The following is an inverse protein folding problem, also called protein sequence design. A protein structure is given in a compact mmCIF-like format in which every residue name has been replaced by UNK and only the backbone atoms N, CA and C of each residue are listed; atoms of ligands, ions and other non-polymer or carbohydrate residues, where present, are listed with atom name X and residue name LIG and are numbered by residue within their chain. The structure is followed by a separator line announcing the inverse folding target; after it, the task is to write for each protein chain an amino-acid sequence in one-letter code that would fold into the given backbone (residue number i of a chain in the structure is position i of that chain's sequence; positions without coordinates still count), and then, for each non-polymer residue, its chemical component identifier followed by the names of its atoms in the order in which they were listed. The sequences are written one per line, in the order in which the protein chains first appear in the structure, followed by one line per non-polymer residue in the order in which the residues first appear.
data_IF_711133443458
#
_entry.id   IF_711133443458
#
_cell.length_a   1.000
_cell.length_b   1.000
_cell.length_c   1.000
_cell.angle_alpha   90.00
_cell.angle_beta   90.00
_cell.angle_gamma   90.00
#
_symmetry.space_group_name_H-M   'P 1'
#
loop_
_entity.id
_entity.type
_entity.pdbx_description
1 polymer ?
#
# COMPACT_ATOMS: atom_id res chain seq x y z
N UNK A 1 19.41 13.47 -24.93
CA UNK A 1 17.98 13.69 -24.51
C UNK A 1 17.25 12.73 -25.55
N UNK A 2 16.44 11.77 -25.05
CA UNK A 2 15.77 11.16 -26.33
C UNK A 2 14.55 11.95 -26.58
N UNK A 3 13.89 11.86 -27.55
CA UNK A 3 12.83 13.32 -28.27
C UNK A 3 12.16 12.19 -29.44
N UNK A 4 10.52 12.60 -29.11
CA UNK A 4 9.89 12.01 -30.23
C UNK A 4 10.04 12.30 -31.52
N UNK A 5 9.82 11.89 -32.54
CA UNK A 5 10.02 12.07 -34.08
C UNK A 5 9.20 11.83 -34.81
N UNK A 6 8.58 12.71 -36.03
CA UNK A 6 7.50 12.60 -36.45
C UNK A 6 7.35 11.41 -37.09
N UNK A 7 6.58 10.48 -37.48
CA UNK A 7 6.59 9.31 -38.22
C UNK A 7 6.73 7.95 -37.48
N UNK A 8 7.33 7.87 -36.87
CA UNK A 8 7.30 7.20 -35.35
C UNK A 8 6.67 6.53 -34.69
N UNK A 9 6.09 5.24 -34.25
CA UNK A 9 5.20 4.47 -33.26
C UNK A 9 6.38 4.15 -31.69
N UNK A 10 5.93 4.41 -30.70
CA UNK A 10 6.09 4.20 -29.59
C UNK A 10 5.16 3.40 -28.48
N UNK A 11 5.91 2.29 -28.09
CA UNK A 11 4.47 1.87 -27.73
C UNK A 11 4.72 2.18 -25.49
N UNK A 12 3.46 1.61 -25.09
CA UNK A 12 3.46 1.73 -23.62
C UNK A 12 2.81 0.54 -23.00
N UNK A 13 2.99 -0.42 -22.37
CA UNK A 13 2.24 -1.75 -21.31
C UNK A 13 1.55 -0.77 -20.62
N UNK A 14 0.47 -1.47 -20.64
CA UNK A 14 -0.64 -1.23 -19.09
C UNK A 14 -0.02 -1.66 -18.21
N UNK A 15 0.07 -0.71 -16.55
CA UNK A 15 0.24 -1.31 -15.41
C UNK A 15 -1.02 -2.20 -14.88
N UNK A 16 -1.72 -2.46 -15.09
CA UNK A 16 -2.94 -3.29 -15.19
C UNK A 16 -2.82 -4.85 -15.57
N UNK A 17 -2.59 -5.08 -16.90
CA UNK A 17 -2.30 -5.98 -17.38
C UNK A 17 -1.17 -6.09 -18.53
N UNK A 18 -0.11 -6.85 -18.33
CA UNK A 18 1.01 -6.60 -18.50
C UNK A 18 1.32 -6.82 -20.61
N UNK A 19 -0.26 -7.72 -20.46
CA UNK A 19 -0.60 -8.44 -22.24
C UNK A 19 -1.04 -7.03 -22.86
N UNK A 20 -1.84 -6.30 -22.44
CA UNK A 20 -2.30 -4.87 -22.85
C UNK A 20 -1.18 -4.04 -23.46
N UNK A 21 -0.64 -3.63 -24.68
CA UNK A 21 0.26 -2.88 -24.92
C UNK A 21 -0.82 -1.45 -25.94
N UNK A 22 -0.34 -0.56 -25.16
CA UNK A 22 -0.79 0.25 -26.07
C UNK A 22 -0.07 1.30 -27.34
N UNK A 23 -0.28 0.99 -28.64
CA UNK A 23 0.57 1.81 -29.09
C UNK A 23 0.49 3.39 -29.82
N UNK A 24 1.58 4.46 -30.18
CA UNK A 24 0.70 6.09 -30.61
C UNK A 24 1.45 6.26 -31.83
N UNK A 25 1.15 6.40 -32.88
CA UNK A 25 1.78 7.20 -33.94
C UNK A 25 1.89 8.63 -34.02
N UNK A 26 3.05 8.94 -33.96
CA UNK A 26 3.10 10.73 -34.05
C UNK A 26 3.35 11.26 -35.13
N UNK A 27 2.03 11.63 -35.87
CA UNK A 27 2.13 13.04 -36.80
C UNK A 27 2.57 14.07 -36.73
N UNK A 28 2.59 14.37 -35.49
CA UNK A 28 3.13 16.17 -35.72
C UNK A 28 3.83 16.21 -34.09
N UNK A 29 4.84 17.22 -34.38
CA UNK A 29 5.78 17.66 -33.24
C UNK A 29 5.94 18.87 -32.87
N UNK A 30 5.67 19.41 -32.34
CA UNK A 30 5.54 21.24 -31.86
C UNK A 30 7.08 21.30 -30.46
N UNK A 31 7.45 22.29 -30.43
CA UNK A 31 8.38 22.32 -29.55
C UNK A 31 8.06 22.49 -27.99
N UNK A 32 6.65 22.14 -27.81
CA UNK A 32 5.66 22.02 -26.60
C UNK A 32 4.71 21.07 -26.10
N UNK A 33 4.18 20.15 -27.29
CA UNK A 33 3.26 19.42 -27.64
C UNK A 33 3.58 18.77 -28.81
N UNK A 34 2.80 17.36 -28.52
CA UNK A 34 2.77 15.67 -29.61
C UNK A 34 1.37 15.74 -29.99
N UNK A 35 1.39 15.90 -31.46
CA UNK A 35 -0.21 14.78 -32.12
C UNK A 35 0.23 13.73 -32.81
N UNK A 36 -0.77 12.92 -32.10
CA UNK A 36 -0.49 11.28 -32.26
C UNK A 36 -1.64 10.48 -32.55
N UNK A 37 -1.43 9.57 -32.88
CA UNK A 37 -2.47 8.58 -33.28
C UNK A 37 -3.09 7.72 -32.11
N UNK A 38 -4.08 7.71 -31.24
CA UNK A 38 -4.37 6.57 -30.24
C UNK A 38 -5.39 6.04 -30.27
N UNK A 39 -5.47 4.81 -30.67
CA UNK A 39 -6.86 3.50 -30.28
C UNK A 39 -8.31 4.58 -31.40
N UNK A 40 -7.32 4.71 -32.69
CA UNK A 40 -8.00 5.47 -33.96
C UNK A 40 -8.16 6.80 -33.94
N UNK A 41 -7.76 7.64 -32.92
CA UNK A 41 -8.38 9.17 -32.59
C UNK A 41 -6.92 9.91 -32.69
N UNK A 42 -7.31 11.04 -33.21
CA UNK A 42 -6.05 11.97 -33.32
C UNK A 42 -6.05 12.52 -32.32
N UNK A 43 -4.96 12.77 -31.08
CA UNK A 43 -5.10 13.51 -30.30
C UNK A 43 -3.86 14.09 -29.79
N UNK A 44 -3.85 15.35 -29.07
CA UNK A 44 -2.59 16.10 -28.88
C UNK A 44 -2.40 16.53 -27.08
N UNK A 45 -1.04 16.12 -26.74
CA UNK A 45 -0.57 16.30 -25.40
C UNK A 45 0.87 17.04 -25.15
N UNK A 46 0.93 17.60 -24.03
CA UNK A 46 1.85 18.58 -23.51
C UNK A 46 3.10 17.61 -23.69
N UNK A 47 4.16 17.90 -24.01
CA UNK A 47 5.74 16.99 -23.68
C UNK A 47 6.09 17.62 -22.23
N UNK A 48 6.32 16.46 -21.79
CA UNK A 48 6.88 16.71 -20.49
C UNK A 48 8.32 15.73 -20.71
N UNK A 49 9.20 16.52 -19.51
CA UNK A 49 10.71 16.08 -19.52
C UNK A 49 11.49 15.50 -18.47
N UNK A 50 12.18 14.40 -18.30
CA UNK A 50 12.55 14.33 -16.67
C UNK A 50 13.98 13.94 -17.59
N UNK A 51 14.69 13.33 -16.24
CA UNK A 51 16.18 12.67 -16.29
C UNK A 51 16.41 12.16 -17.82
N UNK A 52 15.47 10.92 -18.15
CA UNK A 52 15.66 10.11 -18.97
C UNK A 52 14.97 10.54 -20.43
N UNK A 53 14.45 11.67 -20.48
CA UNK A 53 13.83 12.27 -21.70
C UNK A 53 12.18 12.92 -21.97
N UNK A 54 11.90 12.84 -23.14
CA UNK A 54 10.82 13.36 -23.14
C UNK A 54 9.74 12.13 -23.15
N UNK A 55 8.89 12.66 -22.74
CA UNK A 55 7.51 11.38 -22.09
C UNK A 55 6.03 12.29 -22.25
N UNK A 56 5.05 11.35 -22.65
CA UNK A 56 4.05 12.20 -23.08
C UNK A 56 2.93 10.92 -22.19
N UNK A 57 1.90 12.29 -21.41
CA UNK A 57 0.42 10.84 -20.84
C UNK A 57 -1.01 11.40 -21.71
N UNK A 58 -1.27 10.49 -22.08
CA UNK A 58 -2.75 11.03 -22.83
C UNK A 58 -3.80 10.91 -22.26
N UNK A 59 -3.88 10.00 -21.47
CA UNK A 59 -5.01 10.58 -20.56
C UNK A 59 -4.67 10.74 -18.72
N UNK A 60 -5.56 11.14 -18.05
CA UNK A 60 -5.21 11.73 -16.50
C UNK A 60 -5.61 11.19 -15.69
N UNK A 61 -5.92 9.77 -15.98
CA UNK A 61 -6.17 8.63 -14.64
C UNK A 61 -5.01 8.22 -14.67
N UNK A 62 -5.02 7.73 -13.07
CA UNK A 62 -4.00 6.97 -12.21
C UNK A 62 -2.94 5.71 -12.97
N UNK A 63 -3.80 4.98 -13.66
CA UNK A 63 -3.32 4.05 -14.75
C UNK A 63 -3.01 4.42 -16.15
N UNK A 64 -3.44 5.49 -16.42
CA UNK A 64 -2.96 5.62 -17.51
C UNK A 64 -1.42 5.58 -18.11
N UNK A 65 -1.13 4.91 -19.36
CA UNK A 65 -0.53 4.76 -20.26
C UNK A 65 0.82 6.05 -20.44
N UNK A 66 1.69 5.80 -20.11
CA UNK A 66 2.98 6.92 -20.00
C UNK A 66 4.16 6.62 -21.56
N UNK A 67 3.89 7.43 -22.52
CA UNK A 67 4.82 6.90 -23.45
C UNK A 67 6.24 7.18 -23.37
N UNK A 68 7.25 6.91 -23.68
CA UNK A 68 8.77 7.66 -23.77
C UNK A 68 8.65 8.10 -24.54
N UNK A 69 10.30 8.52 -25.17
CA UNK A 69 10.69 8.56 -26.10
C UNK A 69 11.95 7.70 -26.59
N UNK A 70 12.10 7.03 -25.20
CA UNK A 70 13.13 5.76 -25.33
C UNK A 70 12.42 4.30 -25.97
N UNK A 71 11.46 4.48 -25.60
CA UNK A 71 10.85 2.84 -26.19
C UNK A 71 10.03 3.38 -27.80
N UNK A 72 11.12 3.17 -28.68
CA UNK A 72 10.66 3.43 -30.08
C UNK A 72 10.40 1.30 -30.58
N UNK A 73 8.99 1.29 -30.87
CA UNK A 73 9.09 -0.08 -31.61
C UNK A 73 10.21 0.19 -32.98
N UNK A 74 11.34 -0.41 -32.53
CA UNK A 74 12.07 -1.34 -33.84
C UNK A 74 11.29 -2.43 -34.27
N UNK A 75 10.92 -2.24 -35.34
CA UNK A 75 10.09 -3.48 -36.16
C UNK A 75 11.66 -4.07 -36.44
N UNK A 76 11.99 -5.21 -35.77
CA UNK A 76 11.79 -7.17 -35.94
C UNK A 76 11.90 -7.84 -34.31
N UNK A 77 11.33 -8.59 -34.54
CA UNK A 77 11.26 -9.96 -33.56
C UNK A 77 11.13 -10.06 -32.16
N UNK A 78 10.15 -9.98 -31.75
CA UNK A 78 9.68 -10.94 -30.78
C UNK A 78 10.24 -12.45 -30.48
N UNK A 79 9.41 -13.22 -29.51
CA UNK A 79 9.35 -13.27 -27.68
C UNK A 79 10.33 -14.55 -27.71
N UNK A 80 10.18 -14.33 -26.18
CA UNK A 80 10.19 -15.57 -25.12
C UNK A 80 10.18 -15.30 -24.23
N UNK A 81 8.78 -15.28 -22.96
CA UNK A 81 8.83 -16.53 -22.31
C UNK A 81 9.01 -16.98 -21.16
N UNK A 82 8.27 -17.04 -20.09
CA UNK A 82 8.41 -18.25 -19.12
C UNK A 82 8.77 -16.86 -17.69
N UNK A 83 7.13 -16.93 -17.34
CA UNK A 83 6.21 -18.18 -16.57
C UNK A 83 6.68 -18.36 -14.98
N UNK A 84 5.13 -18.28 -14.24
CA UNK A 84 5.02 -18.13 -13.00
C UNK A 84 5.83 -19.02 -11.89
N UNK A 85 5.74 -18.71 -10.53
CA UNK A 85 5.98 -20.03 -9.78
C UNK A 85 5.76 -19.87 -8.34
N UNK A 86 4.23 -20.21 -7.67
CA UNK A 86 3.96 -20.31 -6.12
C UNK A 86 4.59 -21.34 -5.61
N UNK A 87 4.83 -21.60 -4.66
CA UNK A 87 5.24 -22.42 -3.35
C UNK A 87 4.77 -21.67 -1.87
N UNK A 88 4.31 -22.41 -1.34
CA UNK A 88 3.91 -22.10 0.24
C UNK A 88 4.43 -24.02 0.40
N UNK A 89 5.00 -24.02 1.65
CA UNK A 89 3.92 -24.00 2.87
C UNK A 89 4.63 -24.16 4.16
N UNK A 90 3.72 -24.41 5.05
CA UNK A 90 3.85 -23.93 6.88
C UNK A 90 4.54 -24.90 7.84
N UNK A 91 4.30 -25.22 9.49
CA UNK A 91 4.64 -24.19 10.28
C UNK A 91 4.98 -24.67 11.62
N UNK A 92 4.98 -23.77 12.27
CA UNK A 92 5.55 -24.20 14.08
C UNK A 92 5.54 -22.97 14.90
N UNK A 93 5.05 -22.75 16.05
CA UNK A 93 4.40 -23.47 16.95
C UNK A 93 4.24 -23.09 17.77
N UNK A 94 2.85 -23.41 18.86
CA UNK A 94 2.18 -22.31 20.13
C UNK A 94 3.10 -22.66 21.32
N UNK A 95 3.84 -21.53 21.84
CA UNK A 95 4.14 -21.85 23.26
C UNK A 95 3.35 -20.10 24.07
N UNK A 96 2.69 -20.98 25.52
CA UNK A 96 1.71 -19.88 26.15
C UNK A 96 2.00 -20.42 27.88
N UNK A 97 2.70 -19.04 28.08
CA UNK A 97 2.26 -18.37 29.67
C UNK A 97 3.01 -17.11 30.19
N UNK A 98 2.57 -16.43 30.78
CA UNK A 98 1.50 -16.47 31.93
C UNK A 98 0.69 -15.07 31.79
N UNK A 99 -0.13 -15.47 32.09
CA UNK A 99 -1.65 -13.59 32.78
C UNK A 99 -0.31 -12.69 33.57
N UNK A 100 -0.54 -11.62 33.09
CA UNK A 100 0.27 -10.41 33.78
C UNK A 100 -0.75 -9.20 33.24
N UNK A 101 -1.96 -8.97 34.62
CA UNK A 101 -2.98 -8.05 35.00
C UNK A 101 -1.96 -6.69 34.46
N UNK A 102 -2.17 -5.93 33.61
CA UNK A 102 -1.64 -4.25 33.38
C UNK A 102 -3.10 -3.92 33.86
N UNK A 103 -2.95 -2.52 34.57
CA UNK A 103 -4.09 -1.68 34.86
C UNK A 103 -3.67 -0.26 34.74
N UNK A 104 -4.14 0.35 33.20
CA UNK A 104 -3.79 1.61 33.22
C UNK A 104 -4.72 2.78 33.07
N UNK A 105 -4.80 3.55 33.41
CA UNK A 105 -5.67 4.66 33.11
C UNK A 105 -5.67 5.56 32.23
N UNK A 106 -6.08 6.18 30.86
CA UNK A 106 -6.21 6.67 29.53
C UNK A 106 -6.73 7.66 29.84
N UNK A 107 -6.05 8.64 29.31
CA UNK A 107 -5.97 9.91 29.54
C UNK A 107 -7.45 10.72 29.11
N UNK A 108 -8.11 9.67 28.33
CA UNK A 108 -9.26 10.65 27.66
C UNK A 108 -10.87 10.01 27.58
N UNK A 109 -11.03 9.02 28.48
CA UNK A 109 -11.71 8.64 29.44
C UNK A 109 -11.99 8.55 30.68
N UNK A 110 -12.61 8.52 31.31
CA UNK A 110 -12.74 8.92 33.16
C UNK A 110 -12.85 7.19 33.61
N UNK A 111 -12.62 6.32 32.62
CA UNK A 111 -12.49 5.00 32.66
C UNK A 111 -11.16 4.16 32.47
N UNK A 112 -10.46 3.49 33.58
CA UNK A 112 -9.04 2.76 33.35
C UNK A 112 -9.59 1.08 32.06
N UNK A 113 -9.22 0.86 31.01
CA UNK A 113 -9.16 -0.18 30.26
C UNK A 113 -7.84 -1.12 30.81
N UNK A 114 -8.31 -1.97 31.64
CA UNK A 114 -7.75 -3.46 32.22
C UNK A 114 -7.91 -4.26 30.90
N UNK A 115 -6.38 -4.86 30.12
CA UNK A 115 -5.85 -5.55 29.43
C UNK A 115 -5.26 -6.84 29.67
N UNK A 116 -5.45 -7.83 29.33
CA UNK A 116 -5.01 -8.97 29.99
C UNK A 116 -4.26 -9.95 28.81
N UNK A 117 -3.56 -10.92 28.86
CA UNK A 117 -3.11 -11.96 28.11
C UNK A 117 -4.47 -12.74 27.56
N UNK A 118 -4.28 -13.23 26.69
CA UNK A 118 -5.69 -13.91 26.32
C UNK A 118 -6.98 -13.24 25.96
N UNK A 119 -7.29 -11.85 25.88
CA UNK A 119 -8.26 -11.11 25.57
C UNK A 119 -8.33 -10.78 24.24
N UNK A 120 -9.47 -11.29 24.16
CA UNK A 120 -10.11 -10.98 22.67
C UNK A 120 -9.75 -9.40 22.04
N UNK A 121 -9.47 -9.01 21.26
CA UNK A 121 -9.16 -7.79 20.33
C UNK A 121 -9.68 -7.56 19.17
N UNK A 122 -10.41 -6.47 18.37
CA UNK A 122 -10.91 -6.05 17.34
C UNK A 122 -9.93 -4.44 16.91
N UNK A 123 -9.82 -4.80 15.35
CA UNK A 123 -9.01 -3.84 15.08
C UNK A 123 -10.00 -3.04 14.06
N UNK A 124 -10.57 -1.70 13.99
CA UNK A 124 -11.04 -1.53 12.88
C UNK A 124 -10.37 -0.14 12.02
N UNK A 125 -9.78 -0.61 11.06
CA UNK A 125 -9.16 -0.20 10.08
C UNK A 125 -9.94 0.77 8.68
N UNK A 126 -11.06 0.97 9.38
CA UNK A 126 -12.08 1.30 8.29
C UNK A 126 -13.09 0.97 6.95
N UNK A 127 -13.42 2.02 6.60
CA UNK A 127 -14.44 1.21 5.47
C UNK A 127 -13.96 0.06 4.34
N UNK A 128 -12.55 0.41 4.17
CA UNK A 128 -12.34 -0.66 2.96
C UNK A 128 -11.18 -1.43 3.67
N UNK A 129 -11.57 -1.57 5.13
CA UNK A 129 -10.78 -3.50 5.30
C UNK A 129 -11.68 -3.66 6.29
N UNK A 130 -11.99 -5.30 6.43
CA UNK A 130 -12.09 -5.88 7.24
C UNK A 130 -11.83 -5.90 8.38
N UNK A 131 -13.04 -5.86 9.55
CA UNK A 131 -12.56 -5.80 11.08
C UNK A 131 -11.43 -6.71 11.12
N UNK A 132 -10.50 -6.94 11.67
CA UNK A 132 -9.58 -8.42 12.68
C UNK A 132 -9.68 -8.57 13.22
N UNK A 133 -9.75 -9.78 13.85
CA UNK A 133 -10.26 -10.60 15.07
C UNK A 133 -8.66 -10.65 15.87
N UNK A 134 -8.10 -10.33 17.32
CA UNK A 134 -7.09 -10.86 17.28
C UNK A 134 -7.34 -11.23 18.94
N UNK A 135 -5.64 -11.66 19.59
CA UNK A 135 -5.38 -11.80 20.99
C UNK A 135 -4.61 -11.74 21.64
N UNK A 136 -4.46 -10.72 23.10
CA UNK A 136 -3.17 -10.20 23.32
C UNK A 136 -2.32 -12.01 23.92
N UNK A 137 -1.13 -11.51 23.36
CA UNK A 137 -0.42 -12.53 23.51
C UNK A 137 1.10 -12.42 24.55
N UNK A 138 1.10 -11.36 25.35
CA UNK A 138 2.04 -11.02 26.05
C UNK A 138 2.27 -9.07 26.17
N UNK A 139 3.02 -8.76 27.16
CA UNK A 139 3.24 -7.38 27.47
C UNK A 139 4.85 -7.13 27.24
N UNK A 140 5.43 -6.07 26.96
CA UNK A 140 6.60 -5.39 26.92
C UNK A 140 6.85 -4.33 26.81
N UNK A 141 7.34 -4.40 28.22
CA UNK A 141 7.57 -2.66 28.46
C UNK A 141 9.13 -2.09 27.71
N UNK A 142 8.89 -1.13 27.37
CA UNK A 142 10.42 -0.64 26.50
C UNK A 142 10.25 0.94 27.11
N UNK A 143 11.85 1.08 27.62
CA UNK A 143 12.00 2.61 28.30
C UNK A 143 11.96 3.35 27.08
N UNK A 144 11.87 4.30 27.73
CA UNK A 144 12.55 5.64 26.85
C UNK A 144 13.85 6.10 26.32
N UNK A 145 13.69 6.06 25.15
CA UNK A 145 14.61 6.09 24.14
C UNK A 145 15.05 7.54 23.42
N UNK A 146 16.44 7.80 23.15
CA UNK A 146 16.66 9.61 22.84
C UNK A 146 15.47 10.02 21.68
N UNK A 147 15.38 8.88 20.55
CA UNK A 147 14.28 8.97 19.79
C UNK A 147 12.63 8.45 19.69
N UNK A 148 12.62 7.18 20.25
CA UNK A 148 11.10 6.75 20.61
C UNK A 148 10.99 6.92 22.12
N UNK A 149 9.79 7.35 22.10
CA UNK A 149 9.10 7.39 23.33
C UNK A 149 8.43 6.02 23.85
N UNK A 150 9.07 5.46 24.61
CA UNK A 150 8.86 4.33 25.27
C UNK A 150 7.32 4.18 25.71
N UNK A 151 7.42 3.18 26.82
CA UNK A 151 5.84 2.67 27.30
C UNK A 151 5.67 1.34 27.09
N UNK A 152 4.53 0.88 27.62
CA UNK A 152 3.98 -0.42 27.58
C UNK A 152 3.40 -0.91 26.21
N UNK A 153 3.83 -1.73 25.89
CA UNK A 153 3.08 -2.64 24.44
C UNK A 153 2.16 -3.82 24.96
N UNK A 154 1.13 -4.34 24.53
CA UNK A 154 0.81 -5.17 24.09
C UNK A 154 1.05 -5.88 22.91
N UNK A 155 1.44 -7.19 22.96
CA UNK A 155 1.65 -8.47 21.84
C UNK A 155 0.86 -8.78 21.33
N UNK A 156 -0.30 -8.54 20.39
CA UNK A 156 -1.50 -8.82 19.65
C UNK A 156 -1.20 -9.75 18.67
N UNK A 157 -1.52 -10.78 18.84
CA UNK A 157 -1.80 -12.00 17.70
C UNK A 157 -2.86 -11.99 16.72
N UNK A 158 -2.71 -11.19 15.57
CA UNK A 158 -4.09 -11.15 14.44
C UNK A 158 -4.41 -12.93 13.89
N UNK A 159 -5.55 -12.56 13.90
CA UNK A 159 -5.89 -14.08 13.04
C UNK A 159 -5.65 -14.18 11.59
N UNK A 160 -5.26 -12.68 11.36
CA UNK A 160 -4.81 -12.95 9.36
C UNK A 160 -3.00 -13.01 9.53
N UNK A 161 -2.48 -12.86 10.27
CA UNK A 161 -0.63 -13.49 10.71
C UNK A 161 -0.62 -13.02 12.39
N UNK A 162 -0.74 -14.58 11.85
CA UNK A 162 -0.77 -15.76 13.15
C UNK A 162 0.94 -15.60 13.76
N UNK A 163 2.14 -15.68 12.86
CA UNK A 163 3.25 -15.73 13.36
C UNK A 163 4.10 -14.57 13.54
N UNK A 164 3.53 -13.28 13.33
CA UNK A 164 4.55 -12.30 13.32
C UNK A 164 2.79 -11.23 14.91
N UNK A 165 2.93 -11.56 16.39
CA UNK A 165 2.94 -10.69 16.66
C UNK A 165 3.09 -9.14 16.40
N UNK A 166 2.06 -8.40 16.48
CA UNK A 166 2.00 -6.87 16.57
C UNK A 166 2.46 -5.80 18.21
N UNK A 167 2.98 -4.98 18.25
CA UNK A 167 3.17 -4.75 19.11
C UNK A 167 2.50 -3.22 18.98
N UNK A 168 1.04 -3.19 20.15
CA UNK A 168 0.36 -2.02 20.09
C UNK A 168 0.55 -1.47 21.54
N UNK A 169 0.58 -0.06 21.27
CA UNK A 169 0.40 0.58 22.40
C UNK A 169 -0.70 0.20 23.91
N UNK A 170 -0.44 0.14 24.97
CA UNK A 170 -2.01 -0.11 25.93
C UNK A 170 -2.77 1.21 25.82
N UNK A 171 -2.47 2.53 25.83
CA UNK A 171 -2.82 3.55 25.40
C UNK A 171 -3.65 3.62 24.21
N UNK A 172 -3.83 2.76 23.61
CA UNK A 172 -4.31 2.81 21.79
C UNK A 172 -5.46 1.93 21.88
N UNK A 173 -5.81 1.34 22.47
CA UNK A 173 -6.53 0.12 23.24
C UNK A 173 -7.54 0.29 23.92
N UNK A 174 -8.79 0.68 23.25
CA UNK A 174 -10.16 1.32 23.72
C UNK A 174 -11.43 0.49 23.87
N UNK A 175 -12.21 0.80 24.73
CA UNK A 175 -13.62 0.03 24.65
C UNK A 175 -14.16 0.08 23.60
N UNK A 176 -15.10 -0.82 23.31
CA UNK A 176 -15.45 -0.46 22.11
C UNK A 176 -16.58 0.67 22.60
N UNK A 177 -16.88 1.57 21.48
CA UNK A 177 -17.72 2.64 21.19
C UNK A 177 -16.81 3.73 21.57
N UNK A 178 -15.36 3.62 21.89
CA UNK A 178 -14.65 4.75 21.73
C UNK A 178 -14.73 5.64 20.43
N UNK A 179 -14.29 6.84 20.63
CA UNK A 179 -13.93 7.31 19.45
C UNK A 179 -12.56 8.46 19.18
N UNK A 180 -11.76 8.81 18.57
CA UNK A 180 -11.17 9.58 18.57
C UNK A 180 -11.08 11.04 18.65
N UNK A 181 -10.13 11.90 19.09
CA UNK A 181 -11.19 13.56 19.36
C UNK A 181 -11.58 13.82 18.39
N UNK A 182 -11.58 13.65 16.89
CA UNK A 182 -12.09 13.85 15.73
C UNK A 182 -13.55 12.78 15.14
N UNK A 183 -13.91 12.10 16.42
CA UNK A 183 -15.19 11.45 15.74
C UNK A 183 -14.85 10.06 15.48
N UNK A 184 -13.65 9.69 14.45
CA UNK A 184 -13.51 8.12 14.25
C UNK A 184 -13.46 7.11 14.55
N UNK A 185 -14.21 6.30 14.43
CA UNK A 185 -14.55 4.96 15.11
C UNK A 185 -13.31 4.16 14.68
N UNK A 186 -11.94 4.72 14.36
CA UNK A 186 -10.61 3.62 14.25
C UNK A 186 -9.95 3.41 15.48
N UNK A 187 -9.77 2.22 15.50
CA UNK A 187 -8.87 1.53 16.85
C UNK A 187 -8.39 0.31 16.94
N UNK A 188 -7.94 0.00 18.03
CA UNK A 188 -7.77 -1.19 18.30
C UNK A 188 -8.82 -1.39 19.70
N UNK A 189 -9.71 -2.47 20.08
CA UNK A 189 -10.75 -2.40 20.74
C UNK A 189 -10.77 -3.75 21.56
N UNK A 190 -11.07 -3.52 22.92
CA UNK A 190 -11.39 -4.89 23.84
C UNK A 190 -12.79 -5.45 23.07
N UNK A 191 -13.08 -6.85 23.21
CA UNK A 191 -14.20 -7.28 23.01
C UNK A 191 -14.65 -7.58 24.13
#
# INVERSE_FOLDING_TARGET
MNTFEIGKEYYSRSIYNHDCVFTIKITGRTAKTVTYEYMGESRRSKIRVDDSGEYIQPDRYSMAPIFRAEREIQAEEAPAAAEETAAAPAPVAEDAAPSKVVTISQPADDGSVIVMIGQSVERNCGACFPIESGTVVGFIDVPDGVVIRGGVYALIRWDNRRDRPERVRLSDIHRRGWRSANGSPLGVFVC
#
